data_IF_941167746385
#
_entry.id   IF_941167746385
#
_cell.length_a   1.000
_cell.length_b   1.000
_cell.length_c   1.000
_cell.angle_alpha   90.00
_cell.angle_beta   90.00
_cell.angle_gamma   90.00
#
_symmetry.space_group_name_H-M   'P 1'
#
loop_
_entity.id
_entity.type
_entity.pdbx_description
1 polymer ?
#
# COMPACT_ATOMS: atom_id res chain seq x y z
N UNK A 1 18.00 9.00 1.18
CA UNK A 1 16.76 8.57 0.83
C UNK A 1 15.70 8.34 1.41
N UNK A 2 14.57 9.27 0.89
CA UNK A 2 13.42 9.37 1.94
C UNK A 2 12.60 8.03 1.46
N UNK A 3 12.25 7.20 2.43
CA UNK A 3 11.61 6.43 2.18
C UNK A 3 9.77 6.59 2.55
N UNK A 4 8.96 6.20 1.52
CA UNK A 4 7.65 6.34 1.28
C UNK A 4 7.47 4.88 0.86
N UNK A 5 6.07 4.79 1.55
CA UNK A 5 5.04 3.60 1.51
C UNK A 5 3.59 3.34 0.40
N UNK A 6 3.59 3.05 -0.26
CA UNK A 6 2.56 2.89 -1.27
C UNK A 6 2.03 1.36 -1.56
N UNK A 7 0.92 1.65 -0.27
CA UNK A 7 -0.11 0.00 -0.71
C UNK A 7 -0.51 0.38 -2.04
N UNK A 8 -0.86 -1.31 -2.29
CA UNK A 8 -1.63 -1.28 -3.60
C UNK A 8 -2.82 -2.18 -3.66
N UNK A 9 -3.71 -1.01 -3.83
CA UNK A 9 -5.75 -1.87 -3.87
C UNK A 9 -5.92 -1.39 -5.11
N UNK A 10 -7.22 -2.53 -5.33
CA UNK A 10 -7.42 -2.52 -6.40
C UNK A 10 -8.50 -1.35 -6.79
N UNK A 11 -9.33 -0.43 -5.76
CA UNK A 11 -10.36 0.47 -5.60
C UNK A 11 -9.47 1.81 -5.12
N UNK A 12 -8.41 1.76 -5.51
CA UNK A 12 -7.28 3.20 -5.57
C UNK A 12 -6.89 3.61 -6.99
N UNK A 13 -6.44 4.82 -7.39
CA UNK A 13 -6.08 5.33 -8.61
C UNK A 13 -4.58 4.98 -8.78
N UNK A 14 -4.09 3.94 -9.05
CA UNK A 14 -2.71 3.60 -8.93
C UNK A 14 -2.18 4.46 -10.52
N UNK A 15 -2.77 4.88 -11.16
CA UNK A 15 -2.04 5.71 -12.04
C UNK A 15 -1.62 6.99 -11.55
N UNK A 16 -2.55 7.85 -10.85
CA UNK A 16 -2.07 8.86 -9.70
C UNK A 16 -1.22 8.50 -8.78
N UNK A 17 -1.07 7.52 -8.28
CA UNK A 17 0.30 7.18 -7.13
C UNK A 17 1.55 7.31 -8.18
N UNK A 18 1.28 6.49 -9.21
CA UNK A 18 2.60 6.26 -9.76
C UNK A 18 3.07 7.82 -10.42
N UNK A 19 2.37 8.40 -10.77
CA UNK A 19 2.94 9.95 -10.39
C UNK A 19 3.41 10.75 -9.64
N UNK A 20 2.37 10.26 -8.51
CA UNK A 20 2.82 11.11 -7.57
C UNK A 20 4.42 10.68 -7.17
N UNK A 21 4.52 9.96 -6.94
CA UNK A 21 5.92 8.89 -6.90
C UNK A 21 6.73 9.51 -7.70
N UNK A 22 6.77 9.63 -8.84
CA UNK A 22 7.44 10.13 -10.18
C UNK A 22 7.88 11.68 -9.72
N UNK A 23 7.14 12.39 -9.48
CA UNK A 23 7.06 13.60 -8.88
C UNK A 23 7.99 13.65 -7.62
N UNK A 24 7.30 13.07 -6.61
CA UNK A 24 9.03 12.94 -5.55
C UNK A 24 10.05 12.70 -5.83
N UNK A 25 9.93 11.54 -7.32
CA UNK A 25 11.74 11.11 -7.24
C UNK A 25 12.64 12.19 -7.90
N UNK A 26 11.67 13.10 -8.58
CA UNK A 26 12.36 13.98 -9.30
C UNK A 26 13.22 15.18 -8.62
N UNK A 27 12.31 15.29 -7.14
CA UNK A 27 12.74 16.54 -6.04
C UNK A 27 13.75 15.89 -5.32
N UNK A 28 13.39 14.69 -4.88
CA UNK A 28 14.44 13.97 -4.16
C UNK A 28 14.21 12.37 -4.46
N UNK A 29 15.51 11.62 -4.44
CA UNK A 29 15.57 10.30 -4.47
C UNK A 29 14.18 9.28 -3.77
N UNK A 30 13.85 8.49 -3.91
CA UNK A 30 12.68 8.08 -2.90
C UNK A 30 13.03 6.58 -2.75
N UNK A 31 12.83 5.81 -1.91
CA UNK A 31 12.72 4.34 -1.57
C UNK A 31 11.54 3.79 -1.66
N UNK A 32 10.97 3.14 -2.41
CA UNK A 32 8.88 2.68 -1.97
C UNK A 32 8.94 1.36 -1.24
N UNK A 33 8.33 1.48 -0.54
CA UNK A 33 7.71 0.24 0.14
C UNK A 33 6.40 0.08 -0.55
N UNK A 34 6.30 -1.02 -1.32
CA UNK A 34 5.07 -1.34 -1.95
C UNK A 34 4.03 -2.42 -1.13
N UNK A 35 3.25 -2.11 -0.46
CA UNK A 35 2.86 -3.18 0.17
C UNK A 35 0.80 -3.80 -0.35
N UNK A 36 1.24 -5.39 -0.12
CA UNK A 36 -0.09 -5.56 -0.24
C UNK A 36 -1.11 -6.14 1.22
N UNK A 37 -2.19 -5.72 1.43
CA UNK A 37 -2.83 -6.03 2.39
C UNK A 37 -3.81 -7.03 2.75
N UNK A 38 -3.84 -8.68 2.97
CA UNK A 38 -4.41 -9.69 2.03
C UNK A 38 -5.40 -9.69 3.38
N UNK A 39 -6.79 -10.12 3.11
CA UNK A 39 -7.30 -10.10 4.20
C UNK A 39 -7.52 -11.61 5.23
N UNK A 40 -7.55 -11.48 5.84
CA UNK A 40 -7.68 -12.76 7.15
C UNK A 40 -8.75 -13.97 6.80
N UNK A 41 -8.00 -15.36 6.50
CA UNK A 41 -9.28 -15.64 6.74
C UNK A 41 -10.19 -16.23 7.81
N UNK A 42 -11.21 -16.60 7.73
CA UNK A 42 -12.23 -16.97 9.00
C UNK A 42 -11.40 -18.01 9.45
N UNK A 43 -11.63 -18.31 10.93
CA UNK A 43 -11.41 -19.65 11.28
C UNK A 43 -11.81 -21.04 10.87
N UNK A 44 -13.14 -21.17 10.27
CA UNK A 44 -13.82 -21.62 9.91
C UNK A 44 -13.33 -22.42 8.67
N UNK A 45 -12.88 -21.32 7.66
CA UNK A 45 -11.77 -21.68 6.74
C UNK A 45 -10.48 -22.18 6.67
N UNK A 46 -10.05 -22.26 7.84
CA UNK A 46 -8.97 -22.60 8.40
C UNK A 46 -8.80 -24.14 8.73
N UNK A 47 -9.82 -24.20 9.52
CA UNK A 47 -10.30 -25.85 9.87
C UNK A 47 -10.21 -26.86 8.59
N UNK A 48 -10.09 -25.93 7.74
CA UNK A 48 -10.23 -26.79 6.15
C UNK A 48 -9.19 -27.07 5.80
N UNK A 49 -7.89 -25.87 5.69
CA UNK A 49 -7.23 -25.72 4.94
C UNK A 49 -5.97 -25.43 5.55
N UNK A 50 -4.73 -26.30 4.43
CA UNK A 50 -3.58 -26.26 5.44
C UNK A 50 -2.51 -24.66 5.45
N UNK A 51 -2.70 -24.56 6.84
CA UNK A 51 -2.21 -22.47 7.27
C UNK A 51 -0.90 -22.71 5.60
N UNK A 52 -0.14 -23.44 5.98
CA UNK A 52 0.63 -23.18 4.57
C UNK A 52 0.40 -22.92 3.08
N UNK A 53 -0.51 -23.32 3.01
CA UNK A 53 -1.46 -22.99 1.88
C UNK A 53 -1.79 -21.92 1.75
N UNK A 54 -2.17 -21.20 2.47
CA UNK A 54 -3.33 -20.64 2.82
C UNK A 54 -2.17 -19.34 2.74
N UNK A 55 -1.13 -19.29 3.12
CA UNK A 55 -0.28 -18.43 3.30
C UNK A 55 0.29 -18.33 2.06
N UNK A 56 1.16 -19.40 1.12
CA UNK A 56 1.21 -19.37 -0.51
C UNK A 56 0.05 -18.63 -1.21
N UNK A 57 -1.22 -18.61 -0.84
CA UNK A 57 -2.20 -18.28 -1.60
C UNK A 57 -2.03 -16.55 -1.33
N UNK A 58 -2.08 -15.94 -0.20
CA UNK A 58 -2.00 -14.64 0.05
C UNK A 58 -0.68 -14.44 -0.39
N UNK A 59 0.51 -14.70 -0.46
CA UNK A 59 1.42 -14.24 -1.14
C UNK A 59 1.51 -14.38 -2.41
N UNK A 60 1.27 -15.21 -3.29
CA UNK A 60 0.76 -15.17 -4.07
C UNK A 60 0.23 -14.01 -4.89
N UNK A 61 -1.06 -13.95 -4.20
CA UNK A 61 -2.47 -12.81 -5.11
C UNK A 61 -1.42 -11.60 -4.53
N UNK A 62 -0.80 -11.38 -3.40
CA UNK A 62 -0.13 -9.79 -2.97
C UNK A 62 0.50 -9.72 -3.91
N UNK A 63 1.71 -10.86 -4.49
CA UNK A 63 2.72 -10.22 -5.60
C UNK A 63 1.80 -10.11 -7.09
N UNK A 64 1.29 -10.42 -7.27
CA UNK A 64 -0.07 -10.39 -8.47
C UNK A 64 -0.76 -9.05 -8.68
N UNK A 65 -0.96 -8.77 -7.61
CA UNK A 65 -1.84 -7.13 -7.01
C UNK A 65 -0.08 -6.04 -7.25
N UNK A 66 0.79 -6.73 -6.80
CA UNK A 66 2.00 -5.67 -6.71
C UNK A 66 2.44 -5.71 -8.71
N UNK A 67 2.68 -6.79 -9.24
CA UNK A 67 3.07 -6.48 -10.32
C UNK A 67 3.11 -5.27 -11.16
N UNK A 68 1.84 -4.88 -11.78
CA UNK A 68 1.85 -3.90 -12.42
C UNK A 68 3.07 -2.75 -11.80
N UNK A 69 2.70 -2.06 -10.74
CA UNK A 69 3.60 -1.06 -9.91
C UNK A 69 5.22 -1.10 -9.81
N UNK A 70 5.26 -2.27 -9.76
CA UNK A 70 6.41 -2.97 -9.55
C UNK A 70 7.04 -2.39 -11.06
N UNK A 71 6.73 -2.81 -12.21
CA UNK A 71 6.99 -2.45 -13.71
C UNK A 71 7.23 -1.45 -14.19
N UNK A 72 6.08 -0.40 -14.00
CA UNK A 72 6.63 1.24 -13.82
C UNK A 72 7.47 1.57 -12.97
N UNK A 73 7.79 1.41 -11.53
CA UNK A 73 8.65 1.67 -10.85
C UNK A 73 9.83 1.10 -11.56
N UNK A 74 10.18 0.30 -12.31
CA UNK A 74 11.65 -0.40 -13.07
C UNK A 74 11.66 0.12 -14.07
N UNK A 75 10.42 0.64 -14.53
CA UNK A 75 10.95 1.48 -16.00
C UNK A 75 11.50 3.18 -15.70
N UNK A 76 10.36 3.64 -14.74
CA UNK A 76 10.95 5.05 -13.79
C UNK A 76 12.59 5.09 -13.20
N UNK A 77 12.67 3.72 -13.40
CA UNK A 77 14.43 3.31 -12.20
C UNK A 77 14.09 3.62 -10.80
N UNK A 78 13.28 3.43 -9.99
CA UNK A 78 12.65 4.00 -8.55
C UNK A 78 12.91 3.04 -8.26
N UNK A 79 13.67 3.18 -7.18
CA UNK A 79 14.04 1.57 -6.19
C UNK A 79 12.73 1.25 -4.91
N UNK A 80 12.58 -0.08 -5.19
CA UNK A 80 11.46 -0.30 -4.41
C UNK A 80 11.70 -1.89 -3.30
N UNK A 81 10.81 -1.94 -2.35
CA UNK A 81 10.45 -3.19 -2.27
C UNK A 81 9.19 -3.68 -1.78
N UNK A 82 8.83 -5.50 -1.93
CA UNK A 82 7.58 -5.32 -2.00
C UNK A 82 7.25 -6.22 -0.52
N UNK A 83 5.77 -6.01 -0.14
CA UNK A 83 5.47 -6.50 1.49
C UNK A 83 4.07 -6.93 0.85
N UNK A 84 3.73 -8.03 1.67
CA UNK A 84 2.33 -8.56 1.85
C UNK A 84 2.34 -9.12 3.23
N UNK A 85 1.35 -8.19 4.00
CA UNK A 85 0.73 -8.50 4.98
C UNK A 85 -0.30 -8.87 5.41
N UNK A 86 -1.35 -9.31 6.36
CA UNK A 86 -2.65 -9.80 6.78
C UNK A 86 -3.28 -9.37 7.95
N UNK A 87 -4.38 -9.02 7.57
CA UNK A 87 -5.27 -8.26 8.85
C UNK A 87 -6.01 -7.04 8.29
N UNK A 88 -6.22 -5.82 9.09
CA UNK A 88 -6.83 -4.96 9.09
C UNK A 88 -6.06 -3.77 7.96
N UNK A 89 -6.42 -3.47 6.89
CA UNK A 89 -5.59 -2.82 5.96
C UNK A 89 -4.91 -1.41 6.15
N UNK A 90 -5.98 -0.50 7.50
CA UNK A 90 -5.75 0.84 8.07
C UNK A 90 -4.57 0.23 9.16
N UNK A 91 -4.78 -0.91 9.84
CA UNK A 91 -3.59 -1.03 10.69
C UNK A 91 -2.48 -1.67 9.96
N UNK A 92 -2.29 -2.18 9.66
CA UNK A 92 -1.20 -2.74 8.35
C UNK A 92 -0.19 -1.68 7.85
N UNK A 93 -1.43 -1.02 7.39
CA UNK A 93 -0.49 0.35 6.82
C UNK A 93 0.11 1.17 7.50
N UNK A 94 -0.78 1.92 8.27
CA UNK A 94 0.32 2.61 9.49
C UNK A 94 1.54 1.74 10.29
N UNK A 95 1.19 0.37 10.71
CA UNK A 95 2.51 -0.06 11.24
C UNK A 95 3.69 -0.01 10.07
N UNK A 96 3.33 -0.78 8.60
CA UNK A 96 4.72 -0.63 8.22
C UNK A 96 5.05 0.93 7.56
N UNK A 97 4.36 1.91 7.83
CA UNK A 97 4.71 3.02 7.89
C UNK A 97 5.56 3.23 8.56
N UNK A 98 5.35 3.16 9.95
CA UNK A 98 6.59 3.10 10.90
C UNK A 98 7.39 2.46 11.54
N UNK A 99 7.70 0.68 11.11
CA UNK A 99 8.36 0.33 11.08
C UNK A 99 9.49 0.46 9.86
N UNK A 100 9.05 0.95 8.87
CA UNK A 100 10.48 1.35 7.91
C UNK A 100 10.00 3.20 7.28
N UNK A 101 10.22 3.82 9.03
CA UNK A 101 10.15 5.16 8.90
C UNK A 101 9.75 5.75 7.14
N UNK A 102 8.62 5.50 7.25
CA UNK A 102 8.18 6.21 6.22
C UNK A 102 7.79 8.02 6.55
N UNK A 103 8.28 8.36 6.04
CA UNK A 103 7.51 9.60 5.88
C UNK A 103 6.33 10.50 5.07
N UNK A 104 6.03 9.58 4.12
CA UNK A 104 5.15 9.74 3.11
C UNK A 104 4.30 8.48 3.09
N UNK A 105 3.00 8.44 2.87
CA UNK A 105 1.74 7.38 2.24
C UNK A 105 1.33 7.47 1.44
N UNK A 106 1.25 7.11 0.22
CA UNK A 106 1.11 7.36 -1.04
C UNK A 106 -0.07 6.51 -1.25
N UNK A 107 -1.38 6.24 -1.46
CA UNK A 107 -2.76 5.26 -1.62
C UNK A 107 -3.20 5.51 -2.93
N UNK A 108 -3.41 7.25 -3.39
CA UNK A 108 -3.74 7.86 -3.96
C UNK A 108 -5.19 7.86 -3.80
N UNK A 109 -6.51 8.88 -4.71
CA UNK A 109 -8.15 8.75 -4.77
C UNK A 109 -9.00 7.19 -4.69
N UNK A 110 -9.59 7.09 -3.99
CA UNK A 110 -10.09 5.86 -4.91
C UNK A 110 -11.48 6.68 -5.62
N UNK A 111 -11.25 5.11 -6.39
CA UNK A 111 -11.39 4.97 -8.13
C UNK A 111 -13.04 4.88 -7.99
N UNK A 112 -14.44 6.00 -8.19
CA UNK A 112 -15.43 5.15 -8.10
C UNK A 112 -15.60 4.98 -9.85
N UNK A 113 -16.30 3.84 -10.07
CA UNK A 113 -16.01 3.31 -11.85
C UNK A 113 -18.09 3.99 -12.17
N UNK A 114 -18.33 4.79 -11.26
CA UNK A 114 -19.78 5.55 -11.87
C UNK A 114 -19.59 7.02 -11.27
N UNK A 115 -18.53 7.71 -10.81
CA UNK A 115 -18.17 9.22 -10.61
C UNK A 115 -16.62 8.99 -10.90
N UNK A 116 -17.01 10.92 -11.97
CA UNK A 116 -15.75 11.03 -12.72
C UNK A 116 -14.66 11.87 -11.02
N UNK A 117 -15.71 11.86 -9.78
CA UNK A 117 -14.76 13.04 -9.08
C UNK A 117 -14.18 12.11 -8.14
N UNK A 118 -12.28 12.15 -8.06
CA UNK A 118 -11.97 11.03 -6.96
C UNK A 118 -12.31 11.81 -5.91
N UNK A 119 -11.90 10.60 -4.83
CA UNK A 119 -12.21 11.14 -2.99
C UNK A 119 -11.17 10.18 -2.83
N UNK A 120 -10.39 11.16 -1.33
CA UNK A 120 -9.85 10.78 -0.54
C UNK A 120 -10.67 10.20 0.29
N UNK A 121 -10.58 8.92 0.06
CA UNK A 121 -11.41 7.81 0.77
C UNK A 121 -11.21 7.63 2.25
N UNK A 122 -12.45 6.60 3.03
CA UNK A 122 -12.44 6.45 4.26
C UNK A 122 -11.18 5.66 5.29
N UNK A 123 -10.75 4.47 4.01
CA UNK A 123 -9.21 4.18 4.43
C UNK A 123 -8.33 4.91 4.39
N UNK A 124 -7.95 5.84 3.78
CA UNK A 124 -6.46 6.81 3.86
C UNK A 124 -6.80 7.67 4.74
N UNK A 125 -8.11 8.22 5.63
CA UNK A 125 -8.19 8.93 6.16
C UNK A 125 -8.10 8.06 8.00
N UNK A 126 -8.49 6.68 7.89
CA UNK A 126 -8.08 6.03 8.81
C UNK A 126 -6.29 5.68 9.11
N UNK A 127 -5.72 5.92 7.96
CA UNK A 127 -4.05 5.89 8.11
C UNK A 127 -4.16 7.16 8.51
N UNK A 128 -4.44 8.05 8.07
CA UNK A 128 -4.05 9.31 8.61
C UNK A 128 -4.48 9.61 10.17
N UNK A 129 -5.75 9.17 10.61
CA UNK A 129 -5.67 9.05 12.12
C UNK A 129 -4.75 8.46 12.93
N UNK A 130 -4.57 7.04 12.12
CA UNK A 130 -3.77 5.81 12.85
C UNK A 130 -2.20 6.54 13.18
N UNK A 131 -1.73 7.49 12.13
CA UNK A 131 -0.24 8.32 12.20
C UNK A 131 -0.16 9.00 13.11
N UNK A 132 -1.59 9.91 13.19
CA UNK A 132 -1.14 11.22 13.87
C UNK A 132 -1.39 10.75 14.79
N UNK A 133 -2.27 9.56 15.59
CA UNK A 133 -1.88 8.78 17.30
C UNK A 133 -0.51 8.91 17.69
N UNK A 134 0.15 8.46 16.71
CA UNK A 134 1.76 7.74 17.00
C UNK A 134 2.84 9.53 16.96
N UNK A 135 2.35 10.49 16.57
CA UNK A 135 3.00 11.69 16.90
C UNK A 135 3.71 11.68 15.43
N UNK A 136 4.55 10.62 15.09
CA UNK A 136 5.11 10.77 13.68
C UNK A 136 4.81 11.65 12.51
N UNK A 137 6.17 12.40 12.43
CA UNK A 137 5.86 13.29 10.84
C UNK A 137 5.14 12.47 9.88
N UNK A 138 4.07 12.21 9.09
CA UNK A 138 3.73 11.04 7.96
C UNK A 138 2.61 11.91 7.30
N UNK A 139 2.86 12.33 6.14
CA UNK A 139 2.03 12.67 5.16
C UNK A 139 1.46 11.55 4.63
N UNK A 140 -0.11 11.51 3.88
CA UNK A 140 -1.03 10.35 3.55
C UNK A 140 -1.61 11.52 1.87
N UNK A 141 -1.07 10.63 1.44
CA UNK A 141 -1.63 11.58 -0.07
C UNK A 141 -2.50 10.59 -0.93
#
# INVERSE_FOLDING_TARGET
MMEVLAPVRADHDQGWALKCLAQMHEREPIHVHLLSVQPRYSGHVRMFVNPEWIHQVQLEDGQAEMAPMCRALDDLGIPYERHVAEGSSAEQIARFAREHHCTQVVMGPVSSGQLSERVFGSLNRQVEELLRATGEPCEVH
#
